data_IF_227392008655
#
_entry.id   IF_227392008655
#
_cell.length_a   1.000
_cell.length_b   1.000
_cell.length_c   1.000
_cell.angle_alpha   90.00
_cell.angle_beta   90.00
_cell.angle_gamma   90.00
#
_symmetry.space_group_name_H-M   'P 1'
#
loop_
_entity.id
_entity.type
_entity.pdbx_description
1 polymer ?
2 non-polymer ?
3 non-polymer ?
4 water ?
#
# COMPACT_ATOMS: atom_id res chain seq x y z
N UNK A 3 -20.48 -8.89 9.34
CA UNK A 3 -20.81 -7.50 9.77
C UNK A 3 -19.73 -6.52 9.32
N UNK A 4 -19.56 -6.41 8.01
CA UNK A 4 -18.57 -5.50 7.41
C UNK A 4 -19.19 -4.12 7.25
N UNK A 5 -18.40 -3.06 7.52
CA UNK A 5 -18.81 -1.68 7.25
C UNK A 5 -17.60 -0.93 6.72
N UNK A 6 -17.78 -0.12 5.67
CA UNK A 6 -16.66 0.65 5.13
C UNK A 6 -16.26 1.80 6.07
N UNK A 7 -17.13 2.14 7.02
CA UNK A 7 -16.90 3.26 7.94
C UNK A 7 -16.48 2.80 9.33
N UNK A 8 -16.04 1.55 9.43
CA UNK A 8 -15.50 1.00 10.67
C UNK A 8 -14.26 0.18 10.33
N UNK A 9 -13.42 -0.04 11.32
CA UNK A 9 -12.30 -0.97 11.15
C UNK A 9 -12.82 -2.40 11.28
N UNK A 10 -12.47 -3.25 10.32
CA UNK A 10 -12.95 -4.64 10.25
C UNK A 10 -11.83 -5.62 10.57
N UNK A 11 -12.13 -6.66 11.36
CA UNK A 11 -11.11 -7.65 11.69
C UNK A 11 -10.78 -8.50 10.46
N UNK A 12 -9.75 -9.32 10.54
CA UNK A 12 -9.30 -10.05 9.35
C UNK A 12 -10.38 -11.01 8.84
N UNK A 13 -11.04 -11.71 9.76
CA UNK A 13 -12.09 -12.65 9.33
C UNK A 13 -13.13 -11.91 8.48
N UNK A 14 -13.44 -10.68 8.87
CA UNK A 14 -14.44 -9.86 8.20
C UNK A 14 -13.90 -9.36 6.85
N UNK A 15 -12.65 -8.88 6.82
CA UNK A 15 -12.05 -8.43 5.56
C UNK A 15 -11.96 -9.59 4.58
N UNK A 16 -11.52 -10.73 5.08
CA UNK A 16 -11.42 -11.94 4.25
C UNK A 16 -12.76 -12.30 3.60
N UNK A 17 -13.81 -12.34 4.40
CA UNK A 17 -15.15 -12.67 3.88
C UNK A 17 -15.62 -11.60 2.88
N UNK A 18 -15.30 -10.33 3.16
CA UNK A 18 -15.55 -9.23 2.23
C UNK A 18 -14.82 -9.42 0.89
N UNK A 19 -13.55 -9.86 0.88
CA UNK A 19 -12.86 -10.05 -0.40
C UNK A 19 -13.61 -11.05 -1.28
N UNK A 20 -14.20 -12.05 -0.63
CA UNK A 20 -14.96 -13.08 -1.36
C UNK A 20 -16.31 -12.53 -1.84
N UNK A 21 -17.02 -11.83 -0.96
CA UNK A 21 -18.35 -11.30 -1.26
C UNK A 21 -18.31 -10.16 -2.27
N UNK A 22 -17.34 -9.26 -2.14
CA UNK A 22 -17.26 -8.13 -3.07
C UNK A 22 -16.93 -8.64 -4.50
N UNK A 23 -16.17 -9.73 -4.58
CA UNK A 23 -15.83 -10.33 -5.86
C UNK A 23 -17.05 -11.03 -6.45
N UNK A 24 -17.75 -11.82 -5.63
CA UNK A 24 -18.95 -12.53 -6.11
C UNK A 24 -20.07 -11.57 -6.56
N UNK A 25 -20.19 -10.43 -5.89
CA UNK A 25 -21.22 -9.43 -6.23
C UNK A 25 -20.87 -8.63 -7.48
N UNK A 26 -19.57 -8.58 -7.81
CA UNK A 26 -19.09 -7.75 -8.92
C UNK A 26 -18.21 -8.53 -9.91
N UNK A 27 -18.71 -9.67 -10.43
CA UNK A 27 -17.85 -10.60 -11.18
C UNK A 27 -17.33 -10.04 -12.51
N UNK A 28 -17.96 -9.00 -13.03
CA UNK A 28 -17.48 -8.40 -14.27
C UNK A 28 -16.48 -7.24 -14.03
N UNK A 29 -16.22 -6.93 -12.76
CA UNK A 29 -15.29 -5.85 -12.41
C UNK A 29 -14.15 -6.30 -11.50
N UNK A 30 -14.33 -7.43 -10.81
CA UNK A 30 -13.36 -7.87 -9.79
C UNK A 30 -13.09 -9.37 -9.88
N UNK A 31 -11.81 -9.76 -9.85
CA UNK A 31 -11.48 -11.17 -9.61
C UNK A 31 -10.52 -11.25 -8.42
N UNK A 32 -10.50 -12.41 -7.78
CA UNK A 32 -9.72 -12.57 -6.56
C UNK A 32 -8.78 -13.75 -6.70
N UNK A 33 -7.51 -13.55 -6.32
CA UNK A 33 -6.57 -14.66 -6.24
C UNK A 33 -5.85 -14.66 -4.90
N UNK A 34 -5.28 -15.79 -4.51
CA UNK A 34 -4.36 -15.82 -3.36
C UNK A 34 -2.95 -15.87 -3.94
N UNK A 35 -2.08 -14.94 -3.55
CA UNK A 35 -0.75 -14.83 -4.17
C UNK A 35 0.32 -15.53 -3.34
N UNK A 36 -0.09 -16.08 -2.21
CA UNK A 36 0.84 -16.71 -1.29
C UNK A 36 0.19 -16.88 0.07
N UNK A 37 0.97 -17.33 1.04
CA UNK A 37 0.48 -17.47 2.41
C UNK A 37 1.45 -16.80 3.38
N UNK A 38 0.91 -16.37 4.51
CA UNK A 38 1.69 -15.71 5.57
C UNK A 38 2.47 -16.75 6.37
N UNK A 39 3.36 -16.27 7.25
CA UNK A 39 4.08 -17.13 8.19
C UNK A 39 3.16 -18.14 8.89
N UNK A 40 2.03 -17.65 9.39
CA UNK A 40 1.06 -18.46 10.16
C UNK A 40 0.10 -19.26 9.27
N UNK A 41 0.20 -19.09 7.97
CA UNK A 41 -0.56 -19.91 7.01
C UNK A 41 -1.79 -19.25 6.41
N UNK A 42 -1.96 -17.94 6.65
CA UNK A 42 -3.11 -17.20 6.11
C UNK A 42 -2.97 -16.86 4.63
N UNK A 43 -4.08 -16.96 3.88
CA UNK A 43 -4.03 -16.66 2.45
C UNK A 43 -3.89 -15.17 2.26
N UNK A 44 -2.95 -14.77 1.40
CA UNK A 44 -2.76 -13.36 1.06
C UNK A 44 -3.57 -13.05 -0.20
N UNK A 45 -4.69 -12.37 -0.03
CA UNK A 45 -5.55 -12.12 -1.18
C UNK A 45 -5.20 -10.88 -1.96
N UNK A 46 -5.45 -10.95 -3.27
CA UNK A 46 -5.20 -9.86 -4.17
C UNK A 46 -6.44 -9.71 -5.04
N UNK A 47 -6.93 -8.48 -5.13
CA UNK A 47 -8.12 -8.21 -5.95
C UNK A 47 -7.67 -7.53 -7.24
N UNK A 48 -8.15 -8.07 -8.37
CA UNK A 48 -7.90 -7.44 -9.66
C UNK A 48 -9.18 -6.68 -10.03
N UNK A 49 -9.09 -5.35 -10.05
CA UNK A 49 -10.25 -4.48 -10.24
C UNK A 49 -10.12 -3.77 -11.59
N UNK A 50 -11.09 -3.99 -12.46
CA UNK A 50 -11.03 -3.44 -13.82
C UNK A 50 -11.95 -4.23 -14.71
N UNK A 51 -12.34 -3.62 -15.82
CA UNK A 51 -13.12 -4.32 -16.84
C UNK A 51 -12.15 -5.14 -17.68
N UNK A 52 -12.30 -6.47 -17.68
CA UNK A 52 -11.36 -7.32 -18.45
C UNK A 52 -11.22 -6.90 -19.90
N UNK A 53 -10.00 -7.01 -20.42
CA UNK A 53 -9.66 -6.60 -21.78
C UNK A 53 -8.27 -7.10 -22.11
N UNK A 54 -7.92 -7.14 -23.41
CA UNK A 54 -6.58 -7.54 -23.80
C UNK A 54 -5.52 -6.47 -23.54
N UNK A 55 -4.33 -6.94 -23.16
CA UNK A 55 -3.13 -6.12 -23.03
C UNK A 55 -3.30 -4.82 -22.26
N UNK A 56 -3.96 -4.91 -21.10
CA UNK A 56 -4.21 -3.74 -20.28
C UNK A 56 -3.03 -3.45 -19.36
N UNK A 57 -2.65 -2.16 -19.26
CA UNK A 57 -1.68 -1.77 -18.23
C UNK A 57 -2.33 -1.82 -16.85
N UNK A 58 -1.51 -1.80 -15.81
CA UNK A 58 -2.01 -2.01 -14.46
C UNK A 58 -1.33 -1.08 -13.48
N UNK A 59 -2.03 -0.81 -12.38
CA UNK A 59 -1.45 -0.11 -11.23
C UNK A 59 -1.55 -1.06 -10.04
N UNK A 60 -0.47 -1.20 -9.30
CA UNK A 60 -0.44 -2.05 -8.11
C UNK A 60 -0.51 -1.19 -6.86
N UNK A 61 -1.41 -1.56 -5.94
CA UNK A 61 -1.53 -0.87 -4.64
C UNK A 61 -1.66 -1.85 -3.48
N UNK A 62 -0.81 -1.68 -2.47
CA UNK A 62 -0.92 -2.48 -1.26
C UNK A 62 -1.31 -1.60 -0.07
N UNK A 63 -2.03 -2.22 0.86
CA UNK A 63 -2.30 -1.67 2.18
C UNK A 63 -1.89 -2.67 3.25
N UNK A 64 -1.74 -2.18 4.49
CA UNK A 64 -1.52 -3.05 5.63
C UNK A 64 -0.20 -3.79 5.63
N UNK A 65 0.83 -3.23 5.02
CA UNK A 65 2.22 -3.74 5.23
C UNK A 65 2.53 -3.73 6.74
N UNK A 66 2.09 -2.67 7.41
CA UNK A 66 2.27 -2.56 8.86
C UNK A 66 0.96 -2.71 9.60
N UNK A 67 1.02 -3.55 10.64
CA UNK A 67 -0.18 -4.05 11.31
C UNK A 67 -1.06 -2.96 11.95
N UNK A 68 -0.43 -2.01 12.65
CA UNK A 68 -1.15 -1.01 13.45
C UNK A 68 -1.77 0.13 12.64
N UNK A 69 -1.41 0.21 11.36
CA UNK A 69 -1.86 1.32 10.50
C UNK A 69 -3.26 1.03 9.93
N UNK A 70 -4.23 0.94 10.83
CA UNK A 70 -5.58 0.48 10.48
C UNK A 70 -6.27 1.28 9.36
N UNK A 71 -5.97 2.57 9.28
CA UNK A 71 -6.56 3.41 8.25
C UNK A 71 -6.10 2.97 6.84
N UNK A 72 -4.91 2.38 6.75
CA UNK A 72 -4.42 1.85 5.47
C UNK A 72 -5.32 0.71 4.99
N UNK A 73 -5.55 -0.27 5.84
CA UNK A 73 -6.46 -1.38 5.48
C UNK A 73 -7.83 -0.83 5.06
N UNK A 74 -8.35 0.11 5.85
CA UNK A 74 -9.64 0.74 5.57
C UNK A 74 -9.64 1.40 4.20
N UNK A 75 -8.52 2.03 3.83
CA UNK A 75 -8.45 2.67 2.52
C UNK A 75 -8.54 1.72 1.33
N UNK A 76 -7.82 0.60 1.37
CA UNK A 76 -7.91 -0.35 0.24
C UNK A 76 -9.36 -0.81 0.06
N UNK A 77 -10.05 -1.04 1.17
CA UNK A 77 -11.46 -1.43 1.07
C UNK A 77 -12.27 -0.27 0.47
N UNK A 78 -11.97 0.96 0.90
CA UNK A 78 -12.67 2.14 0.36
C UNK A 78 -12.45 2.29 -1.14
N UNK A 79 -11.23 2.03 -1.58
CA UNK A 79 -10.94 2.15 -2.98
C UNK A 79 -11.81 1.21 -3.80
N UNK A 80 -11.89 -0.04 -3.37
CA UNK A 80 -12.71 -1.03 -4.07
C UNK A 80 -14.18 -0.63 -4.00
N UNK A 81 -14.61 -0.17 -2.83
CA UNK A 81 -15.97 0.39 -2.68
C UNK A 81 -16.29 1.43 -3.78
N UNK A 82 -15.38 2.39 -3.96
CA UNK A 82 -15.54 3.48 -4.93
C UNK A 82 -15.56 2.95 -6.35
N UNK A 83 -14.71 1.96 -6.63
CA UNK A 83 -14.65 1.35 -7.97
C UNK A 83 -16.01 0.75 -8.36
N UNK A 84 -16.58 -0.04 -7.45
CA UNK A 84 -17.84 -0.73 -7.75
C UNK A 84 -19.05 0.20 -7.71
N UNK A 85 -19.01 1.17 -6.80
CA UNK A 85 -20.09 2.12 -6.64
C UNK A 85 -20.19 3.12 -7.81
N UNK A 86 -19.04 3.57 -8.32
CA UNK A 86 -19.00 4.66 -9.28
C UNK A 86 -18.67 4.28 -10.73
N UNK A 87 -18.25 3.04 -10.96
CA UNK A 87 -18.08 2.58 -12.34
C UNK A 87 -19.44 2.68 -13.04
N UNK A 88 -19.47 3.38 -14.18
CA UNK A 88 -20.71 3.60 -14.91
C UNK A 88 -21.44 4.86 -14.48
N UNK A 89 -20.99 5.47 -13.38
CA UNK A 89 -21.67 6.66 -12.83
C UNK A 89 -20.79 7.91 -12.80
N UNK A 90 -19.49 7.73 -12.92
CA UNK A 90 -18.58 8.85 -12.88
C UNK A 90 -17.55 8.63 -13.96
N UNK A 91 -17.38 9.67 -14.78
CA UNK A 91 -16.54 9.65 -15.97
C UNK A 91 -15.13 9.06 -15.78
N UNK A 92 -14.43 9.58 -14.78
CA UNK A 92 -13.03 9.24 -14.56
C UNK A 92 -12.83 7.81 -14.10
N UNK A 93 -13.51 7.41 -13.04
CA UNK A 93 -13.40 6.03 -12.56
C UNK A 93 -13.81 5.03 -13.66
N UNK A 94 -14.81 5.42 -14.46
CA UNK A 94 -15.23 4.59 -15.58
C UNK A 94 -14.09 4.39 -16.61
N UNK A 95 -13.47 5.49 -17.05
CA UNK A 95 -12.32 5.41 -17.95
C UNK A 95 -11.18 4.57 -17.36
N UNK A 96 -10.91 4.80 -16.07
CA UNK A 96 -9.81 4.11 -15.36
C UNK A 96 -9.98 2.61 -15.45
N UNK A 97 -11.15 2.12 -15.08
CA UNK A 97 -11.39 0.68 -15.02
C UNK A 97 -11.52 0.05 -16.41
N UNK A 98 -11.93 0.84 -17.40
CA UNK A 98 -11.87 0.37 -18.79
C UNK A 98 -10.46 0.20 -19.34
N UNK A 99 -9.58 1.15 -19.02
CA UNK A 99 -8.27 1.22 -19.66
C UNK A 99 -7.15 0.56 -18.87
N UNK A 100 -7.32 0.49 -17.55
CA UNK A 100 -6.34 -0.05 -16.62
C UNK A 100 -6.96 -1.12 -15.73
N UNK A 101 -6.09 -1.98 -15.19
CA UNK A 101 -6.46 -2.85 -14.09
C UNK A 101 -5.79 -2.33 -12.82
N UNK A 102 -6.48 -2.41 -11.69
CA UNK A 102 -5.85 -2.14 -10.39
C UNK A 102 -5.65 -3.45 -9.63
N UNK A 103 -4.40 -3.77 -9.30
CA UNK A 103 -4.16 -4.91 -8.42
C UNK A 103 -4.10 -4.37 -7.01
N UNK A 104 -5.14 -4.65 -6.23
CA UNK A 104 -5.28 -4.13 -4.87
C UNK A 104 -5.03 -5.25 -3.88
N UNK A 105 -4.01 -5.08 -3.05
CA UNK A 105 -3.72 -6.06 -2.01
C UNK A 105 -4.17 -5.46 -0.68
N UNK A 106 -5.37 -5.82 -0.20
CA UNK A 106 -5.98 -5.09 0.93
C UNK A 106 -5.22 -5.21 2.25
N UNK A 107 -4.63 -6.37 2.53
CA UNK A 107 -3.84 -6.52 3.76
C UNK A 107 -2.67 -7.45 3.43
N UNK A 108 -1.47 -6.90 3.42
CA UNK A 108 -0.28 -7.70 3.20
C UNK A 108 0.07 -8.51 4.46
N UNK A 109 0.18 -7.83 5.60
CA UNK A 109 0.70 -8.40 6.83
C UNK A 109 -0.49 -8.84 7.68
N UNK A 110 -1.15 -9.90 7.20
CA UNK A 110 -2.34 -10.42 7.86
C UNK A 110 -2.07 -10.88 9.30
N UNK A 111 -0.93 -11.57 9.52
CA UNK A 111 -0.63 -12.15 10.85
C UNK A 111 -0.47 -11.02 11.86
N UNK A 112 0.25 -9.98 11.46
CA UNK A 112 0.42 -8.81 12.31
C UNK A 112 -0.91 -8.14 12.59
N UNK A 113 -1.73 -7.99 11.54
CA UNK A 113 -3.05 -7.35 11.70
C UNK A 113 -3.92 -8.10 12.71
N UNK A 114 -3.99 -9.42 12.60
CA UNK A 114 -4.71 -10.24 13.59
C UNK A 114 -4.21 -9.95 15.02
N UNK A 115 -2.90 -9.87 15.16
CA UNK A 115 -2.27 -9.63 16.46
C UNK A 115 -2.64 -8.26 17.04
N UNK A 116 -2.86 -7.26 16.19
CA UNK A 116 -3.31 -5.93 16.69
C UNK A 116 -4.75 -5.96 17.20
N UNK A 117 -5.54 -6.94 16.72
CA UNK A 117 -6.91 -7.13 17.21
C UNK A 117 -7.01 -7.99 18.48
N UNK A 118 -6.04 -8.89 18.65
CA UNK A 118 -6.11 -9.88 19.73
C UNK A 118 -5.21 -9.56 20.95
N UNK A 119 -4.04 -8.97 20.71
CA UNK A 119 -2.99 -8.92 21.73
C UNK A 119 -2.35 -7.56 21.94
N UNK A 120 -2.04 -6.87 20.85
CA UNK A 120 -1.22 -5.65 20.91
C UNK A 120 -1.53 -4.70 19.78
N UNK A 121 -2.36 -3.69 20.08
CA UNK A 121 -2.87 -2.74 19.08
C UNK A 121 -1.76 -2.00 18.33
N UNK A 122 -0.61 -1.85 18.99
CA UNK A 122 0.54 -1.11 18.44
C UNK A 122 1.57 -1.96 17.68
N UNK A 123 1.27 -3.24 17.44
CA UNK A 123 2.20 -4.09 16.73
C UNK A 123 2.43 -3.60 15.29
N UNK A 124 3.66 -3.71 14.81
CA UNK A 124 4.06 -3.22 13.47
C UNK A 124 4.47 -4.32 12.50
N UNK A 125 5.36 -5.20 12.98
CA UNK A 125 6.08 -6.16 12.12
C UNK A 125 5.23 -7.39 11.76
N UNK A 126 5.86 -8.33 11.08
CA UNK A 126 5.26 -9.64 10.84
C UNK A 126 5.25 -10.40 12.18
N UNK A 127 4.83 -11.67 12.14
CA UNK A 127 4.81 -12.51 13.32
C UNK A 127 5.72 -13.73 13.21
N UNK A 128 6.74 -13.64 12.37
CA UNK A 128 7.71 -14.72 12.20
C UNK A 128 8.72 -14.79 13.35
N UNK A 129 9.19 -16.00 13.62
CA UNK A 129 10.23 -16.20 14.63
C UNK A 129 11.62 -15.85 14.14
N UNK A 130 12.50 -15.61 15.11
CA UNK A 130 13.87 -15.22 14.85
C UNK A 130 14.80 -16.15 15.64
N UNK A 131 15.84 -16.65 14.99
CA UNK A 131 16.83 -17.53 15.66
C UNK A 131 17.58 -16.80 16.79
N UNK A 132 17.80 -17.49 17.91
CA UNK A 132 18.66 -16.95 18.98
C UNK A 132 18.00 -15.92 19.89
N UNK A 133 16.69 -15.71 19.73
CA UNK A 133 15.93 -14.71 20.51
C UNK A 133 14.47 -15.11 20.58
N UNK A 134 13.72 -14.58 21.55
CA UNK A 134 12.25 -14.71 21.55
C UNK A 134 11.57 -13.48 20.93
N UNK A 135 12.34 -12.50 20.49
CA UNK A 135 11.75 -11.34 19.81
C UNK A 135 11.16 -11.82 18.48
N UNK A 136 10.00 -11.29 18.15
CA UNK A 136 9.23 -11.71 17.00
C UNK A 136 9.17 -10.66 15.90
N UNK A 137 9.24 -11.11 14.65
CA UNK A 137 8.86 -10.28 13.50
C UNK A 137 9.95 -9.53 12.76
N UNK A 138 9.65 -9.25 11.49
CA UNK A 138 10.53 -8.51 10.58
C UNK A 138 9.67 -7.35 10.03
N UNK A 139 10.30 -6.21 9.79
CA UNK A 139 9.58 -5.11 9.14
C UNK A 139 9.50 -5.40 7.64
N UNK A 140 8.28 -5.67 7.09
CA UNK A 140 8.27 -5.98 5.65
C UNK A 140 8.80 -4.84 4.78
N UNK A 141 8.62 -3.60 5.25
CA UNK A 141 9.10 -2.43 4.55
C UNK A 141 10.59 -2.11 4.77
N UNK A 142 11.32 -3.08 5.36
CA UNK A 142 12.79 -3.09 5.36
C UNK A 142 13.28 -4.46 4.84
N UNK A 143 12.40 -5.22 4.20
CA UNK A 143 12.72 -6.60 3.81
C UNK A 143 12.82 -6.81 2.28
N UNK A 144 12.51 -5.77 1.51
CA UNK A 144 12.70 -5.83 0.06
C UNK A 144 14.16 -5.64 -0.35
N UNK A 145 14.48 -6.15 -1.54
CA UNK A 145 15.86 -6.22 -2.00
C UNK A 145 16.24 -4.91 -2.71
N UNK A 146 16.24 -3.81 -1.95
CA UNK A 146 16.66 -2.51 -2.47
C UNK A 146 17.47 -1.82 -1.39
N UNK A 147 18.79 -1.73 -1.60
CA UNK A 147 19.71 -1.22 -0.57
C UNK A 147 19.50 -1.96 0.73
N UNK A 148 19.22 -3.26 0.63
CA UNK A 148 18.77 -4.06 1.77
C UNK A 148 19.69 -4.04 3.02
N UNK A 149 19.06 -3.71 4.15
CA UNK A 149 19.64 -3.73 5.51
C UNK A 149 20.81 -2.75 5.76
N UNK A 150 20.81 -1.65 5.01
CA UNK A 150 21.72 -0.53 5.29
C UNK A 150 21.17 0.39 6.39
N UNK A 151 21.81 1.55 6.58
CA UNK A 151 21.38 2.48 7.62
C UNK A 151 19.92 2.90 7.42
N UNK A 152 19.16 2.87 8.53
CA UNK A 152 17.71 3.12 8.47
C UNK A 152 16.91 1.85 8.66
N UNK A 153 17.57 0.70 8.55
CA UNK A 153 17.00 -0.60 8.97
C UNK A 153 17.89 -1.13 10.09
N UNK A 154 17.37 -2.05 10.89
CA UNK A 154 18.15 -2.59 12.01
C UNK A 154 18.52 -4.06 11.78
N UNK A 155 19.70 -4.45 12.26
CA UNK A 155 20.10 -5.86 12.26
C UNK A 155 19.66 -6.57 13.54
N UNK A 156 19.03 -5.83 14.44
CA UNK A 156 18.54 -6.38 15.70
C UNK A 156 17.11 -6.91 15.56
N UNK A 157 16.89 -8.24 15.71
CA UNK A 157 15.52 -8.77 15.54
C UNK A 157 14.50 -8.22 16.55
N UNK A 158 14.97 -7.63 17.64
CA UNK A 158 14.08 -7.04 18.64
C UNK A 158 13.66 -5.61 18.27
N UNK A 159 14.20 -5.10 17.18
CA UNK A 159 13.91 -3.73 16.75
C UNK A 159 12.76 -3.65 15.75
N UNK A 160 12.11 -2.49 15.74
CA UNK A 160 10.91 -2.25 14.93
C UNK A 160 11.21 -2.16 13.43
N UNK A 161 12.46 -1.88 13.08
CA UNK A 161 12.89 -1.81 11.67
C UNK A 161 13.80 -2.98 11.31
N UNK A 162 13.67 -4.08 12.01
CA UNK A 162 14.48 -5.27 11.71
C UNK A 162 14.30 -5.67 10.23
N UNK A 163 15.42 -5.86 9.55
CA UNK A 163 15.42 -6.08 8.09
C UNK A 163 15.19 -7.55 7.71
N UNK A 164 15.16 -8.44 8.68
CA UNK A 164 15.01 -9.88 8.45
C UNK A 164 16.33 -10.60 8.29
N UNK A 165 16.28 -11.92 8.12
CA UNK A 165 17.53 -12.70 7.98
C UNK A 165 18.20 -12.56 6.61
N UNK A 166 17.42 -12.16 5.60
CA UNK A 166 17.86 -11.98 4.23
C UNK A 166 16.79 -11.14 3.51
N UNK A 167 17.12 -10.48 2.42
CA UNK A 167 16.08 -9.83 1.62
C UNK A 167 15.03 -10.86 1.20
N UNK A 168 13.76 -10.49 1.33
CA UNK A 168 12.63 -11.39 1.01
C UNK A 168 12.54 -12.63 1.90
N UNK A 169 13.13 -12.55 3.09
CA UNK A 169 13.01 -13.62 4.07
C UNK A 169 11.56 -13.89 4.45
N UNK A 170 10.72 -12.86 4.46
CA UNK A 170 9.33 -13.01 4.91
C UNK A 170 8.48 -13.50 3.76
N UNK A 171 7.62 -14.48 4.05
CA UNK A 171 6.76 -15.04 3.02
C UNK A 171 5.92 -13.96 2.37
N UNK A 172 5.51 -12.97 3.18
CA UNK A 172 4.63 -11.91 2.71
C UNK A 172 5.35 -11.04 1.69
N UNK A 173 6.60 -10.68 1.99
CA UNK A 173 7.41 -9.85 1.10
C UNK A 173 7.69 -10.60 -0.20
N UNK A 174 8.12 -11.85 -0.09
CA UNK A 174 8.40 -12.69 -1.26
C UNK A 174 7.17 -12.80 -2.17
N UNK A 175 5.99 -13.00 -1.57
CA UNK A 175 4.72 -13.13 -2.31
C UNK A 175 4.42 -11.87 -3.14
N UNK A 176 4.52 -10.72 -2.49
CA UNK A 176 4.32 -9.46 -3.18
C UNK A 176 5.34 -9.25 -4.29
N UNK A 177 6.63 -9.40 -3.97
CA UNK A 177 7.69 -9.19 -4.95
C UNK A 177 7.56 -10.16 -6.12
N UNK A 178 7.23 -11.43 -5.82
CA UNK A 178 7.06 -12.46 -6.85
C UNK A 178 5.92 -12.03 -7.78
N UNK A 179 4.80 -11.57 -7.18
CA UNK A 179 3.68 -11.10 -7.99
C UNK A 179 4.05 -9.98 -8.95
N UNK A 180 4.71 -8.96 -8.44
CA UNK A 180 5.10 -7.84 -9.29
C UNK A 180 6.10 -8.28 -10.38
N UNK A 181 7.08 -9.10 -10.00
CA UNK A 181 8.02 -9.67 -10.98
C UNK A 181 7.31 -10.43 -12.11
N UNK A 182 6.30 -11.23 -11.75
CA UNK A 182 5.55 -12.03 -12.72
C UNK A 182 4.67 -11.20 -13.67
N UNK A 183 4.41 -9.93 -13.30
CA UNK A 183 3.52 -9.05 -14.05
C UNK A 183 4.16 -7.71 -14.38
N UNK A 184 5.49 -7.70 -14.36
CA UNK A 184 6.27 -6.47 -14.48
C UNK A 184 5.99 -5.68 -15.74
N UNK A 185 5.82 -6.37 -16.87
CA UNK A 185 5.57 -5.71 -18.15
C UNK A 185 4.21 -4.98 -18.23
N UNK A 186 3.29 -5.32 -17.32
CA UNK A 186 1.98 -4.70 -17.29
C UNK A 186 1.87 -3.58 -16.22
N UNK A 187 2.69 -3.66 -15.17
CA UNK A 187 2.55 -2.72 -14.03
C UNK A 187 3.30 -1.40 -14.29
N UNK A 188 2.55 -0.30 -14.24
CA UNK A 188 3.07 1.01 -14.62
C UNK A 188 3.25 1.93 -13.42
N UNK A 189 2.58 1.60 -12.32
CA UNK A 189 2.75 2.37 -11.08
C UNK A 189 2.59 1.46 -9.87
N UNK A 190 3.27 1.85 -8.79
CA UNK A 190 3.27 1.14 -7.52
C UNK A 190 2.85 2.13 -6.42
N UNK A 191 1.80 1.79 -5.68
CA UNK A 191 1.32 2.66 -4.60
C UNK A 191 1.25 1.88 -3.30
N UNK A 192 1.86 2.42 -2.23
CA UNK A 192 1.84 1.73 -0.95
C UNK A 192 1.22 2.60 0.14
N UNK A 193 0.19 2.09 0.82
CA UNK A 193 -0.61 2.93 1.73
C UNK A 193 -0.23 2.64 3.19
N UNK A 194 0.09 3.72 3.91
CA UNK A 194 0.59 3.65 5.27
C UNK A 194 -0.04 4.77 6.11
N UNK A 195 0.35 4.83 7.38
CA UNK A 195 0.08 6.01 8.23
C UNK A 195 1.17 6.08 9.30
N UNK A 196 1.30 7.20 10.01
CA UNK A 196 0.58 8.44 9.78
C UNK A 196 1.62 9.55 9.47
N UNK A 197 1.12 10.75 9.22
CA UNK A 197 1.90 12.02 9.13
C UNK A 197 1.58 12.91 7.92
N UNK A 198 0.69 12.43 7.04
CA UNK A 198 0.19 13.20 5.88
C UNK A 198 1.32 13.60 4.93
N UNK A 199 1.92 12.58 4.33
CA UNK A 199 3.12 12.71 3.53
C UNK A 199 2.97 11.84 2.29
N UNK A 200 3.32 12.36 1.12
CA UNK A 200 3.55 11.50 -0.05
C UNK A 200 5.05 11.41 -0.28
N UNK A 201 5.56 10.18 -0.24
CA UNK A 201 6.98 9.87 -0.43
C UNK A 201 7.14 9.23 -1.82
N UNK A 202 8.23 9.56 -2.52
CA UNK A 202 8.68 8.82 -3.69
C UNK A 202 10.19 8.48 -3.54
N UNK A 203 10.73 7.60 -4.38
CA UNK A 203 12.16 7.23 -4.21
C UNK A 203 13.16 8.41 -4.25
N UNK A 204 14.32 8.28 -3.61
CA UNK A 204 14.73 7.07 -2.88
C UNK A 204 14.68 7.20 -1.37
N UNK A 205 14.49 6.06 -0.71
CA UNK A 205 14.59 6.00 0.73
C UNK A 205 15.77 5.15 1.20
N UNK A 206 16.34 4.32 0.32
CA UNK A 206 17.46 3.45 0.77
C UNK A 206 18.84 4.14 0.81
N UNK A 207 18.92 5.34 0.24
CA UNK A 207 20.16 6.12 0.16
C UNK A 207 19.72 7.55 -0.10
N UNK A 208 20.61 8.51 0.20
CA UNK A 208 20.39 9.89 -0.20
C UNK A 208 20.73 10.02 -1.66
N UNK A 209 19.73 9.82 -2.52
CA UNK A 209 19.88 10.09 -3.94
C UNK A 209 18.52 10.40 -4.53
N UNK A 210 18.49 11.19 -5.58
CA UNK A 210 17.25 11.54 -6.26
C UNK A 210 17.05 10.66 -7.49
N UNK A 211 15.79 10.31 -7.80
CA UNK A 211 15.52 9.44 -8.95
C UNK A 211 15.73 10.17 -10.28
N UNK A 212 15.99 9.38 -11.32
CA UNK A 212 16.15 9.89 -12.68
C UNK A 212 15.05 10.88 -13.10
N UNK A 213 13.80 10.57 -12.73
CA UNK A 213 12.67 11.45 -13.04
C UNK A 213 12.18 12.23 -11.82
N UNK A 214 13.12 12.69 -11.00
CA UNK A 214 12.81 13.52 -9.81
C UNK A 214 11.87 14.70 -10.07
N UNK A 215 12.17 15.47 -11.12
CA UNK A 215 11.35 16.66 -11.46
C UNK A 215 9.91 16.26 -11.71
N UNK A 216 9.72 15.22 -12.51
CA UNK A 216 8.38 14.72 -12.82
C UNK A 216 7.63 14.26 -11.56
N UNK A 217 8.32 13.52 -10.69
CA UNK A 217 7.69 12.98 -9.47
C UNK A 217 7.38 14.09 -8.47
N UNK A 218 8.28 15.07 -8.36
CA UNK A 218 8.05 16.25 -7.55
C UNK A 218 6.77 16.95 -7.99
N UNK A 219 6.68 17.21 -9.29
CA UNK A 219 5.51 17.89 -9.87
C UNK A 219 4.22 17.08 -9.69
N UNK A 220 4.32 15.76 -9.85
CA UNK A 220 3.14 14.90 -9.72
C UNK A 220 2.68 14.86 -8.25
N UNK A 221 3.61 14.68 -7.33
CA UNK A 221 3.30 14.73 -5.90
C UNK A 221 2.64 16.04 -5.48
N UNK A 222 3.23 17.16 -5.93
CA UNK A 222 2.70 18.48 -5.63
C UNK A 222 1.24 18.60 -6.11
N UNK A 223 0.99 18.13 -7.33
CA UNK A 223 -0.35 18.22 -7.90
C UNK A 223 -1.34 17.31 -7.14
N UNK A 224 -0.87 16.14 -6.70
CA UNK A 224 -1.74 15.18 -6.02
C UNK A 224 -2.14 15.69 -4.63
N UNK A 225 -1.18 16.33 -3.97
CA UNK A 225 -1.33 16.97 -2.66
C UNK A 225 -2.32 18.13 -2.76
N UNK A 226 -2.24 18.86 -3.87
CA UNK A 226 -3.16 19.98 -4.16
C UNK A 226 -4.60 19.45 -4.38
N UNK A 227 -4.73 18.38 -5.15
CA UNK A 227 -6.01 17.73 -5.43
C UNK A 227 -6.66 17.27 -4.13
N UNK A 228 -5.84 16.64 -3.27
CA UNK A 228 -6.31 16.10 -1.99
C UNK A 228 -6.87 17.19 -1.07
N UNK A 229 -6.16 18.33 -1.01
CA UNK A 229 -6.55 19.46 -0.16
C UNK A 229 -7.88 20.10 -0.56
N UNK A 230 -8.30 19.92 -1.81
CA UNK A 230 -9.51 20.61 -2.33
C UNK A 230 -10.78 20.23 -1.58
N UNK A 231 -10.80 19.02 -1.01
CA UNK A 231 -11.97 18.48 -0.35
C UNK A 231 -12.22 19.10 1.03
N UNK A 232 -11.25 18.99 1.93
CA UNK A 232 -11.38 19.45 3.31
C UNK A 232 -10.26 20.39 3.78
N UNK A 233 -9.35 20.74 2.87
CA UNK A 233 -8.19 21.57 3.22
C UNK A 233 -7.09 20.85 3.98
N UNK A 234 -7.12 19.51 3.97
CA UNK A 234 -6.10 18.71 4.64
C UNK A 234 -4.76 18.91 3.94
N UNK A 235 -3.74 19.18 4.76
CA UNK A 235 -2.42 19.55 4.27
C UNK A 235 -1.47 18.35 4.32
N UNK A 236 -0.96 17.99 3.14
CA UNK A 236 0.10 16.98 3.02
C UNK A 236 1.39 17.63 2.58
N UNK A 237 2.51 17.08 3.04
CA UNK A 237 3.81 17.42 2.49
C UNK A 237 4.30 16.24 1.62
N UNK A 238 5.41 16.44 0.90
CA UNK A 238 5.82 15.45 -0.10
C UNK A 238 7.28 15.60 -0.46
N UNK A 239 7.85 14.52 -1.01
CA UNK A 239 9.18 14.58 -1.59
C UNK A 239 9.84 13.21 -1.60
N UNK A 240 11.14 13.17 -1.97
CA UNK A 240 11.87 11.91 -1.92
C UNK A 240 11.97 11.47 -0.47
N UNK A 241 11.94 10.14 -0.24
CA UNK A 241 11.82 9.61 1.10
C UNK A 241 12.95 9.97 2.04
N UNK A 242 14.18 9.71 1.61
CA UNK A 242 15.33 9.98 2.45
C UNK A 242 15.48 11.50 2.73
N UNK A 243 15.03 12.32 1.79
CA UNK A 243 15.12 13.79 2.01
C UNK A 243 13.99 14.37 2.87
N UNK A 244 12.79 13.79 2.83
CA UNK A 244 11.63 14.35 3.53
C UNK A 244 11.35 13.65 4.83
N UNK A 245 11.69 12.37 4.89
CA UNK A 245 11.21 11.54 5.97
C UNK A 245 12.37 11.02 6.78
N UNK A 246 13.03 10.00 6.24
CA UNK A 246 14.22 9.39 6.85
C UNK A 246 14.73 8.28 5.94
N UNK A 247 15.95 7.82 6.20
CA UNK A 247 16.43 6.64 5.50
C UNK A 247 15.57 5.45 5.96
N UNK A 248 15.10 4.69 4.98
CA UNK A 248 14.27 3.50 5.22
C UNK A 248 14.53 2.54 4.06
N UNK A 249 15.69 1.85 4.11
CA UNK A 249 16.10 0.94 3.05
C UNK A 249 15.28 -0.34 3.05
N UNK A 250 15.22 -1.00 1.90
CA UNK A 250 14.48 -2.27 1.75
C UNK A 250 12.98 -2.08 1.66
N UNK A 251 12.56 -0.92 1.15
CA UNK A 251 11.15 -0.62 0.98
C UNK A 251 10.59 -1.11 -0.36
N UNK A 252 9.29 -1.44 -0.37
CA UNK A 252 8.67 -1.93 -1.60
C UNK A 252 8.65 -0.86 -2.70
N UNK A 253 8.49 0.41 -2.31
CA UNK A 253 8.46 1.49 -3.31
C UNK A 253 9.78 1.64 -4.07
N UNK A 254 10.90 1.61 -3.36
CA UNK A 254 12.22 1.73 -3.99
C UNK A 254 12.54 0.47 -4.81
N UNK A 255 12.15 -0.68 -4.27
CA UNK A 255 12.35 -1.93 -5.02
C UNK A 255 11.57 -1.91 -6.35
N UNK A 256 10.29 -1.54 -6.29
CA UNK A 256 9.46 -1.43 -7.49
C UNK A 256 10.03 -0.43 -8.51
N UNK A 257 10.50 0.71 -8.00
CA UNK A 257 11.11 1.73 -8.85
C UNK A 257 12.35 1.15 -9.57
N UNK A 258 13.20 0.44 -8.85
CA UNK A 258 14.40 -0.15 -9.46
C UNK A 258 14.12 -1.33 -10.40
N UNK A 259 12.89 -1.84 -10.36
CA UNK A 259 12.41 -2.83 -11.35
C UNK A 259 11.98 -2.15 -12.64
N UNK A 260 11.89 -0.81 -12.60
CA UNK A 260 11.51 -0.02 -13.77
C UNK A 260 10.13 0.62 -13.68
N UNK A 261 9.47 0.47 -12.54
CA UNK A 261 8.14 1.08 -12.33
C UNK A 261 8.37 2.51 -11.86
N UNK A 262 8.32 3.44 -12.80
CA UNK A 262 8.85 4.78 -12.55
C UNK A 262 7.94 5.73 -11.79
N UNK A 263 6.68 5.32 -11.61
CA UNK A 263 5.72 6.05 -10.79
C UNK A 263 5.51 5.21 -9.54
N UNK A 264 6.20 5.60 -8.48
CA UNK A 264 6.19 4.82 -7.26
C UNK A 264 6.07 5.73 -6.06
N UNK A 265 5.04 5.49 -5.25
CA UNK A 265 4.73 6.40 -4.16
C UNK A 265 4.30 5.67 -2.90
N UNK A 266 4.67 6.26 -1.77
CA UNK A 266 4.17 5.85 -0.48
C UNK A 266 3.30 6.96 0.08
N UNK A 267 2.09 6.61 0.53
CA UNK A 267 1.18 7.58 1.13
C UNK A 267 1.13 7.35 2.62
N UNK A 268 1.48 8.35 3.41
CA UNK A 268 1.25 8.28 4.86
C UNK A 268 -0.02 9.07 5.13
N UNK A 269 -1.08 8.39 5.55
CA UNK A 269 -2.40 9.04 5.70
C UNK A 269 -2.53 9.83 7.01
N UNK A 270 -3.76 10.26 7.34
CA UNK A 270 -4.02 10.98 8.60
C UNK A 270 -3.58 10.18 9.87
N UNK A 271 -3.28 10.85 10.98
CA UNK A 271 -3.26 12.33 11.10
C UNK A 271 -1.83 12.83 11.24
N UNK A 272 -1.63 13.89 12.02
CA UNK A 272 -0.28 14.41 12.23
C UNK A 272 0.22 14.16 13.66
N UNK A 273 -0.49 13.30 14.39
CA UNK A 273 -0.03 12.82 15.68
C UNK A 273 -1.01 12.94 16.83
N UNK A 274 -2.15 13.61 16.60
CA UNK A 274 -3.14 13.77 17.67
C UNK A 274 -3.62 12.39 18.11
N UNK A 275 -4.06 11.58 17.15
CA UNK A 275 -4.43 10.19 17.40
C UNK A 275 -3.39 9.18 16.90
N UNK A 276 -2.57 9.61 15.94
CA UNK A 276 -1.50 8.77 15.40
C UNK A 276 -2.09 7.54 14.71
N UNK A 277 -1.63 6.36 15.12
CA UNK A 277 -2.12 5.11 14.52
C UNK A 277 -3.53 4.78 14.96
N UNK A 278 -3.94 5.31 16.10
CA UNK A 278 -5.26 5.05 16.66
C UNK A 278 -6.29 6.07 16.14
N UNK A 279 -6.28 6.27 14.83
CA UNK A 279 -7.24 7.17 14.18
C UNK A 279 -8.67 6.70 14.42
N UNK A 280 -9.54 7.58 14.96
CA UNK A 280 -10.93 7.20 15.26
C UNK A 280 -11.67 6.77 14.02
N UNK A 281 -12.58 5.81 14.17
CA UNK A 281 -13.42 5.36 13.08
C UNK A 281 -14.22 6.52 12.45
N UNK A 282 -14.56 7.53 13.23
CA UNK A 282 -15.32 8.68 12.70
C UNK A 282 -14.58 9.47 11.61
N UNK A 283 -13.27 9.24 11.50
CA UNK A 283 -12.45 9.88 10.47
C UNK A 283 -12.17 9.03 9.22
N UNK A 284 -12.65 7.77 9.22
CA UNK A 284 -12.41 6.89 8.08
C UNK A 284 -12.97 7.50 6.79
N UNK A 285 -14.25 7.89 6.82
CA UNK A 285 -14.91 8.45 5.63
C UNK A 285 -14.12 9.62 5.01
N UNK A 286 -13.87 10.67 5.79
CA UNK A 286 -13.19 11.86 5.26
C UNK A 286 -11.78 11.54 4.78
N UNK A 287 -11.04 10.78 5.58
CA UNK A 287 -9.68 10.38 5.21
C UNK A 287 -9.69 9.64 3.86
N UNK A 288 -10.58 8.66 3.73
CA UNK A 288 -10.63 7.89 2.50
C UNK A 288 -11.08 8.72 1.29
N UNK A 289 -12.10 9.54 1.47
CA UNK A 289 -12.61 10.38 0.36
C UNK A 289 -11.55 11.37 -0.18
N UNK A 290 -10.83 12.03 0.72
CA UNK A 290 -9.76 12.94 0.25
C UNK A 290 -8.59 12.17 -0.39
N UNK A 291 -8.25 11.01 0.18
CA UNK A 291 -7.17 10.18 -0.37
C UNK A 291 -7.53 9.70 -1.79
N UNK A 292 -8.80 9.35 -1.99
CA UNK A 292 -9.29 8.95 -3.32
C UNK A 292 -8.94 10.00 -4.38
N UNK A 293 -9.04 11.27 -4.03
CA UNK A 293 -8.75 12.31 -5.01
C UNK A 293 -7.29 12.29 -5.46
N UNK A 294 -6.36 12.03 -4.53
CA UNK A 294 -4.92 11.98 -4.85
C UNK A 294 -4.59 10.73 -5.67
N UNK A 295 -5.18 9.60 -5.27
CA UNK A 295 -5.01 8.32 -6.01
C UNK A 295 -5.54 8.45 -7.45
N UNK A 296 -6.73 9.05 -7.61
CA UNK A 296 -7.30 9.22 -8.95
C UNK A 296 -6.46 10.19 -9.77
N UNK A 297 -5.92 11.22 -9.12
CA UNK A 297 -5.07 12.17 -9.84
C UNK A 297 -3.84 11.45 -10.40
N UNK A 298 -3.19 10.65 -9.56
CA UNK A 298 -2.02 9.87 -9.99
C UNK A 298 -2.40 8.88 -11.09
N UNK A 299 -3.53 8.19 -10.92
CA UNK A 299 -4.02 7.22 -11.93
C UNK A 299 -4.20 7.88 -13.30
N UNK A 300 -4.87 9.04 -13.31
CA UNK A 300 -5.14 9.78 -14.55
C UNK A 300 -3.85 10.20 -15.22
N UNK A 301 -2.89 10.63 -14.41
CA UNK A 301 -1.56 10.99 -14.90
C UNK A 301 -0.86 9.79 -15.55
N UNK A 302 -0.83 8.67 -14.83
CA UNK A 302 -0.22 7.45 -15.38
C UNK A 302 -0.85 7.09 -16.74
N UNK A 303 -2.18 7.16 -16.82
CA UNK A 303 -2.89 6.88 -18.06
C UNK A 303 -2.47 7.76 -19.24
N UNK A 304 -2.18 9.02 -18.96
CA UNK A 304 -1.69 9.98 -19.94
C UNK A 304 -0.20 9.87 -20.25
N UNK A 305 0.49 8.97 -19.55
CA UNK A 305 1.94 8.85 -19.66
C UNK A 305 2.39 7.39 -19.68
N UNK A 306 1.67 6.56 -20.42
CA UNK A 306 2.02 5.14 -20.53
C UNK A 306 3.39 4.91 -21.18
N UNK A 307 4.03 3.82 -20.79
CA UNK A 307 5.39 3.49 -21.20
C UNK A 307 5.57 1.98 -21.03
X LIG B 1 3.48 1.63 7.32
X LIG C 1 -17.00 8.74 -2.40
X LIG D 1 3.42 15.03 -19.57
X LIG E 1 8.04 4.84 13.98
X LIG E 1 9.84 4.48 2.02
X LIG E 1 8.96 5.18 3.08
X LIG E 1 8.29 3.15 6.88
X LIG E 1 8.90 3.15 12.30
X LIG E 1 11.25 3.43 13.24
X LIG E 1 9.94 2.62 13.35
X LIG E 1 10.37 5.10 14.91
X LIG E 1 9.06 4.30 15.03
X LIG E 1 9.33 2.78 14.76
X LIG E 1 5.76 5.70 10.22
X LIG E 1 6.40 4.92 11.39
X LIG E 1 9.95 5.45 12.44
X LIG E 1 4.93 6.87 10.80
X LIG E 1 5.77 7.86 11.67
X LIG E 1 7.38 9.84 11.53
X LIG E 1 10.97 4.94 13.50
X LIG E 1 8.62 4.65 12.56
X LIG E 1 7.70 5.20 11.52
X LIG E 1 5.76 4.14 12.08
X LIG E 1 6.63 8.74 10.74
X LIG E 1 6.40 10.70 12.38
X LIG E 1 5.54 9.82 13.32
X LIG E 1 4.80 8.70 12.52
X LIG E 1 4.83 4.86 9.47
X LIG E 1 5.47 3.92 8.27
X LIG E 1 6.25 2.81 8.87
X LIG E 1 4.27 3.43 7.54
X LIG E 1 6.44 4.81 7.33
X LIG E 1 7.15 4.02 6.30
X LIG E 1 8.33 1.96 6.50
X LIG E 1 9.10 3.67 7.70
X LIG E 1 7.70 4.97 5.25
X LIG E 1 8.51 4.22 4.18
X LIG E 1 9.39 3.09 1.75
#
# INVERSE_FOLDING_TARGET
TTGHSYEKYNNWETIEAWTKQVTSENPDLISRTAIGTTFLGNNIYLLKVGKPGPNKPAIFMDCGIHAREWISHAFCQWFVREAVLTYGYESHMTEFLNKLDFYVLPVLNIDGYIYTWTKNRMWRKTRSTNAGTTCIGTDPNRNFDAGWCTTGASTDPCDETYCGSAAESEKETKALADFIRNNLSSIKAYLSIHSYSQHIVYPYSYDYKLPENNAELNNLAKAAVKELATLYGTKYTYGPGATTLYLAPGGGDDWAYDQGIKYSFTFELRDKGRYGFILPESQIQATCEETMLAIKYVTNYVLGHLY
ZN ZN
ZN ZN
ZN ZN
T5F C1 C2 C3 C7 C8 C9 C10 C11 C12 C13 C14 C15 C19 C21 C22 C24 C27 C18 N17 O16 C23 C25 C28 C29 N13 S1 O12 O1 N10 C6 O8 O9 C5 C4 N1
#
